data_IF_154289259689
#
_entry.id   IF_154289259689
#
_cell.length_a   1.000
_cell.length_b   1.000
_cell.length_c   1.000
_cell.angle_alpha   90.00
_cell.angle_beta   90.00
_cell.angle_gamma   90.00
#
_symmetry.space_group_name_H-M   'P 1'
#
loop_
_entity.id
_entity.type
_entity.pdbx_description
1 polymer ?
#
# COMPACT_ATOMS: atom_id res chain seq x y z
N UNK A 1 -17.31 19.85 -17.93
CA UNK A 1 -16.05 20.16 -17.34
C UNK A 1 -14.83 19.30 -18.11
N UNK A 2 -14.59 19.74 -18.98
CA UNK A 2 -13.29 19.21 -19.84
C UNK A 2 -12.56 17.74 -19.48
N UNK A 3 -12.63 16.70 -19.94
CA UNK A 3 -11.71 15.35 -19.62
C UNK A 3 -9.93 15.93 -19.90
N UNK A 4 -9.81 16.72 -19.25
CA UNK A 4 -7.81 16.48 -19.47
C UNK A 4 -7.38 15.29 -19.16
N UNK A 5 -7.22 14.22 -20.56
CA UNK A 5 -6.70 13.43 -20.98
C UNK A 5 -5.29 13.97 -21.38
N UNK A 6 -4.27 13.34 -19.96
CA UNK A 6 -2.90 13.59 -19.97
C UNK A 6 -2.15 12.38 -21.30
N UNK A 7 -1.19 13.11 -22.19
CA UNK A 7 -1.06 12.20 -22.94
C UNK A 7 0.66 12.26 -22.42
N UNK A 8 0.96 11.30 -21.81
CA UNK A 8 1.98 10.93 -21.62
C UNK A 8 2.80 9.79 -22.99
N UNK A 9 4.17 9.58 -22.64
CA UNK A 9 4.72 8.68 -24.34
C UNK A 9 4.47 7.37 -23.17
N UNK A 10 4.72 6.45 -24.43
CA UNK A 10 4.63 4.96 -23.73
C UNK A 10 6.07 4.94 -23.17
N UNK A 11 7.07 5.00 -23.29
CA UNK A 11 8.33 5.00 -21.93
C UNK A 11 7.99 6.02 -20.53
N UNK A 12 7.23 7.07 -20.74
CA UNK A 12 7.04 7.69 -19.53
C UNK A 12 5.84 6.85 -19.03
N UNK A 13 5.06 6.24 -19.41
CA UNK A 13 3.62 5.32 -18.59
C UNK A 13 4.96 4.25 -17.96
N UNK A 14 5.39 3.73 -19.07
CA UNK A 14 6.22 2.66 -18.46
C UNK A 14 7.16 3.27 -17.39
N UNK A 15 7.90 3.92 -17.47
CA UNK A 15 8.78 4.79 -16.07
C UNK A 15 7.59 4.59 -15.30
N UNK A 16 6.29 5.17 -14.50
CA UNK A 16 5.65 5.11 -13.77
C UNK A 16 5.34 4.03 -13.43
N UNK A 17 5.09 3.00 -14.41
CA UNK A 17 5.15 1.22 -13.62
C UNK A 17 6.17 0.48 -13.05
N UNK A 18 6.91 1.45 -13.46
CA UNK A 18 8.65 0.87 -12.74
C UNK A 18 8.94 1.86 -11.61
N UNK A 19 8.40 2.84 -11.84
CA UNK A 19 8.44 4.14 -10.06
C UNK A 19 8.09 3.48 -8.94
N UNK A 20 7.09 2.33 -9.03
CA UNK A 20 6.37 1.13 -7.77
C UNK A 20 7.23 0.74 -7.25
N UNK A 21 7.64 -0.51 -8.65
CA UNK A 21 8.45 -1.23 -8.25
C UNK A 21 10.11 -0.85 -7.49
N UNK A 22 10.91 0.01 -8.07
CA UNK A 22 12.02 0.57 -7.54
C UNK A 22 11.79 1.43 -6.10
N UNK A 23 10.55 1.97 -6.45
CA UNK A 23 10.25 2.54 -4.80
C UNK A 23 10.32 1.59 -3.35
N UNK A 24 9.65 0.23 -3.87
CA UNK A 24 9.51 -0.68 -2.81
C UNK A 24 10.80 -1.54 -2.66
N UNK A 25 11.29 -1.94 -4.00
CA UNK A 25 12.70 -2.04 -3.48
C UNK A 25 13.50 -1.57 -2.58
N UNK A 26 13.77 -0.24 -2.82
CA UNK A 26 14.38 0.41 -2.18
C UNK A 26 13.96 1.17 -0.51
N UNK A 27 12.64 0.66 -1.09
CA UNK A 27 11.72 1.04 0.80
C UNK A 27 11.83 -0.43 1.59
N UNK A 28 12.26 -1.38 0.89
CA UNK A 28 12.34 -2.62 1.91
C UNK A 28 13.60 -2.55 2.80
N UNK A 29 14.70 -1.76 2.69
CA UNK A 29 15.64 -2.07 3.00
C UNK A 29 15.68 -1.11 4.83
N UNK A 30 15.14 0.21 4.81
CA UNK A 30 14.46 1.04 5.78
C UNK A 30 13.31 0.60 6.43
N UNK A 31 12.41 -0.47 5.97
CA UNK A 31 11.36 -0.60 6.64
C UNK A 31 11.75 -1.89 6.92
N UNK A 32 12.97 -3.01 7.21
CA UNK A 32 13.26 -3.75 7.77
C UNK A 32 14.19 -3.30 9.35
N UNK A 33 14.98 -2.31 9.09
CA UNK A 33 15.35 -1.47 10.23
C UNK A 33 14.36 -0.86 11.51
N UNK A 34 13.27 -0.14 10.55
CA UNK A 34 11.98 -0.01 11.08
C UNK A 34 11.79 -0.96 11.98
N UNK A 35 11.46 -2.27 11.47
CA UNK A 35 10.88 -3.55 11.92
C UNK A 35 10.94 -3.30 13.15
N UNK A 36 12.66 -3.71 13.42
CA UNK A 36 12.82 -3.84 15.13
C UNK A 36 13.06 -2.69 15.75
N UNK A 37 12.67 -1.47 15.29
CA UNK A 37 12.74 -0.48 16.40
C UNK A 37 11.26 -0.10 16.85
N UNK A 38 10.35 -0.32 15.73
CA UNK A 38 8.62 0.19 15.64
C UNK A 38 7.60 -1.10 16.09
N UNK A 39 6.86 -1.05 16.79
CA UNK A 39 6.17 -1.87 17.03
C UNK A 39 5.03 -1.85 15.79
N UNK A 40 4.84 -3.14 15.00
CA UNK A 40 3.94 -3.55 13.72
C UNK A 40 2.90 -2.82 13.87
N UNK A 41 1.93 -2.43 14.52
CA UNK A 41 0.80 -1.57 14.37
C UNK A 41 1.52 0.12 14.14
N UNK A 42 1.95 0.57 14.45
CA UNK A 42 2.82 1.77 14.28
C UNK A 42 3.72 1.91 12.80
N UNK A 43 4.24 0.91 12.65
CA UNK A 43 4.84 0.83 11.45
C UNK A 43 4.14 0.93 10.47
N UNK A 44 3.14 0.01 10.26
CA UNK A 44 2.04 -0.08 9.13
C UNK A 44 0.93 0.70 8.80
N UNK A 45 0.62 1.32 10.15
CA UNK A 45 -0.15 2.94 10.15
C UNK A 45 0.79 3.43 9.55
N UNK A 46 2.17 3.98 9.79
CA UNK A 46 2.83 5.14 9.06
C UNK A 46 2.68 5.16 7.62
N UNK A 47 3.15 3.66 7.19
CA UNK A 47 3.53 3.18 5.86
C UNK A 47 2.05 3.12 4.93
N UNK A 48 1.09 2.60 5.42
CA UNK A 48 -0.20 3.19 5.40
C UNK A 48 -1.24 4.48 5.03
N UNK A 49 -0.41 5.18 5.91
CA UNK A 49 -0.88 6.58 5.97
C UNK A 49 -0.27 7.34 5.02
N UNK A 50 1.51 6.88 4.49
CA UNK A 50 2.54 7.67 3.30
C UNK A 50 1.30 7.13 2.07
N UNK A 51 1.08 5.90 2.39
CA UNK A 51 0.27 5.17 0.51
C UNK A 51 -1.22 6.34 0.46
N UNK A 52 -1.91 6.20 1.32
CA UNK A 52 -3.00 7.08 1.76
C UNK A 52 -2.79 8.34 0.83
N UNK A 53 -1.76 9.25 1.30
CA UNK A 53 -1.39 10.64 0.83
C UNK A 53 -1.22 10.61 -0.27
N UNK A 54 -0.27 9.82 -0.51
CA UNK A 54 0.48 9.77 -2.14
C UNK A 54 -0.35 9.02 -3.01
N UNK A 55 -1.17 8.23 -2.77
CA UNK A 55 -2.58 8.43 -3.76
C UNK A 55 -3.64 9.41 -4.14
N UNK A 56 -3.83 9.63 -2.82
CA UNK A 56 -4.87 11.02 -2.75
C UNK A 56 -4.09 12.46 -3.55
N UNK A 57 -2.82 12.47 -3.76
CA UNK A 57 -1.99 13.29 -4.42
C UNK A 57 -2.21 13.25 -5.71
N UNK A 58 -2.16 12.05 -5.92
CA UNK A 58 -1.94 12.36 -7.55
C UNK A 58 -2.25 12.58 -8.78
N UNK A 59 -4.60 12.88 -8.47
CA UNK A 59 -4.98 13.98 -9.05
C UNK A 59 -4.75 15.18 -9.17
N UNK A 60 -4.21 15.83 -7.58
CA UNK A 60 -3.89 16.84 -7.71
C UNK A 60 -2.35 17.93 -8.39
N UNK A 61 -1.41 16.17 -8.51
CA UNK A 61 -0.33 16.57 -8.75
C UNK A 61 -0.24 16.24 -10.35
N UNK A 62 -0.79 15.52 -10.72
CA UNK A 62 -1.00 15.41 -12.22
C UNK A 62 -1.21 16.42 -13.43
N UNK A 63 -1.69 17.63 -12.52
CA UNK A 63 -1.64 19.12 -13.49
C UNK A 63 0.10 19.93 -13.17
N UNK A 64 1.17 18.68 -12.55
CA UNK A 64 2.37 20.02 -12.24
C UNK A 64 3.52 19.21 -12.95
N UNK A 65 2.98 18.02 -13.90
CA UNK A 65 3.75 17.27 -14.98
C UNK A 65 4.48 15.80 -14.17
N UNK A 66 4.49 15.49 -15.07
CA UNK A 66 5.73 13.76 -15.26
C UNK A 66 6.07 13.57 -13.71
N UNK A 67 7.06 14.37 -13.63
CA UNK A 67 8.14 14.10 -12.17
C UNK A 67 7.54 14.19 -10.92
N UNK A 68 6.54 14.71 -10.97
CA UNK A 68 5.58 15.17 -9.49
C UNK A 68 4.77 13.43 -9.80
N UNK A 69 4.25 12.78 -10.59
CA UNK A 69 3.51 11.93 -10.64
C UNK A 69 4.54 10.88 -10.43
N UNK A 70 6.23 10.49 -10.84
CA UNK A 70 7.01 9.81 -10.74
C UNK A 70 7.20 9.68 -9.46
N UNK A 71 7.09 10.40 -8.57
CA UNK A 71 7.19 11.13 -7.35
C UNK A 71 6.57 10.46 -5.99
N UNK A 72 5.26 10.24 -6.61
CA UNK A 72 4.10 10.14 -5.61
C UNK A 72 3.57 8.48 -5.80
N UNK A 73 4.52 7.81 -7.12
CA UNK A 73 4.49 6.66 -7.65
C UNK A 73 5.34 6.20 -6.59
N UNK A 74 6.93 6.29 -6.81
CA UNK A 74 7.63 6.07 -6.26
C UNK A 74 7.24 5.53 -4.67
N UNK A 75 6.82 7.09 -4.11
CA UNK A 75 6.71 7.03 -2.38
C UNK A 75 5.30 5.75 -2.31
N UNK A 76 3.97 5.45 -2.96
CA UNK A 76 3.37 4.51 -2.82
C UNK A 76 4.07 3.22 -3.45
N UNK A 77 5.05 2.65 -3.82
CA UNK A 77 5.93 1.38 -3.80
C UNK A 77 6.97 1.64 -2.56
N UNK A 78 7.66 2.65 -1.89
CA UNK A 78 7.93 2.74 -0.99
C UNK A 78 7.37 2.44 0.38
N UNK A 79 5.96 2.85 0.55
CA UNK A 79 4.77 2.21 1.56
C UNK A 79 4.50 1.00 1.68
N UNK A 80 4.79 0.21 0.26
CA UNK A 80 4.09 -1.01 0.06
C UNK A 80 5.06 -2.12 0.43
N UNK A 81 6.34 -1.56 0.53
CA UNK A 81 7.44 -2.46 0.93
C UNK A 81 7.37 -2.70 2.46
N UNK A 82 6.69 -2.29 3.07
CA UNK A 82 6.00 -2.59 4.28
C UNK A 82 5.34 -3.66 4.73
N UNK A 83 4.33 -4.12 3.54
CA UNK A 83 3.40 -5.05 3.81
C UNK A 83 3.86 -6.36 3.89
N UNK A 84 5.15 -7.07 3.29
CA UNK A 84 5.42 -8.38 3.43
C UNK A 84 6.02 -8.52 4.74
N UNK A 85 7.17 -8.08 4.98
CA UNK A 85 7.22 -7.88 7.07
C UNK A 85 6.04 -8.05 7.86
N UNK A 86 5.41 -7.23 7.69
CA UNK A 86 3.92 -6.77 8.26
C UNK A 86 2.90 -8.11 7.91
N UNK A 87 3.08 -8.82 7.45
CA UNK A 87 2.40 -10.15 6.86
C UNK A 87 2.97 -11.20 7.95
N UNK A 88 4.37 -11.28 7.40
CA UNK A 88 5.09 -12.58 7.93
C UNK A 88 5.34 -12.23 9.54
N UNK A 89 5.32 -11.05 10.49
CA UNK A 89 5.18 -11.00 11.77
C UNK A 89 4.27 -10.95 12.34
N UNK A 90 2.42 -10.39 11.55
CA UNK A 90 1.77 -11.49 11.96
C UNK A 90 0.86 -12.61 12.05
N UNK A 91 1.72 -13.14 10.94
CA UNK A 91 1.46 -14.74 11.13
C UNK A 91 2.22 -15.12 11.79
N UNK A 92 3.59 -14.91 12.40
CA UNK A 92 4.02 -15.91 13.48
C UNK A 92 3.68 -15.62 14.74
N UNK A 93 3.24 -13.91 14.61
CA UNK A 93 2.47 -13.91 16.05
C UNK A 93 1.04 -14.61 16.58
N UNK A 94 -0.01 -14.68 15.21
CA UNK A 94 -1.52 -15.43 15.20
C UNK A 94 -1.50 -16.40 14.58
N UNK A 95 -0.18 -17.25 14.00
CA UNK A 95 -0.52 -18.83 13.67
C UNK A 95 -0.15 -19.88 15.10
N UNK A 96 -0.84 -20.67 14.92
CA UNK A 96 0.22 -22.00 15.49
C UNK A 96 1.79 -22.32 14.59
N UNK A 97 2.66 -23.07 14.78
CA UNK A 97 3.58 -23.38 13.88
C UNK A 97 3.47 -24.67 13.12
N UNK A 98 2.31 -25.45 13.24
CA UNK A 98 2.01 -26.38 12.50
C UNK A 98 0.98 -25.77 11.00
N UNK A 99 0.15 -24.64 11.41
CA UNK A 99 -0.84 -24.37 10.83
C UNK A 99 -0.52 -23.06 10.25
N UNK A 100 1.01 -22.34 10.17
CA UNK A 100 1.63 -21.00 9.86
C UNK A 100 1.61 -20.77 8.07
N UNK A 101 1.45 -22.60 7.83
CA UNK A 101 1.66 -22.06 6.13
C UNK A 101 -0.21 -22.21 5.15
N UNK A 102 -0.39 -22.21 6.32
CA UNK A 102 -2.23 -22.25 5.97
C UNK A 102 -2.72 -20.67 6.19
N UNK A 103 -2.55 -20.01 7.00
CA UNK A 103 -2.42 -19.15 7.82
C UNK A 103 -1.87 -17.99 6.39
N UNK A 104 -0.26 -18.34 6.20
CA UNK A 104 -0.18 -17.35 5.54
C UNK A 104 -0.37 -17.55 3.89
N UNK A 105 -1.13 -18.80 3.53
CA UNK A 105 -1.24 -18.87 2.04
C UNK A 105 -3.22 -18.14 2.46
N UNK A 106 -3.73 -18.10 2.94
CA UNK A 106 -5.04 -18.13 3.12
C UNK A 106 -5.03 -16.22 3.28
N UNK A 107 -4.16 -16.02 3.85
CA UNK A 107 -3.30 -13.79 3.89
C UNK A 107 -3.01 -13.44 2.44
N UNK A 108 -1.97 -14.59 2.33
CA UNK A 108 -1.64 -14.29 0.21
C UNK A 108 -2.81 -14.37 -0.77
N UNK A 109 -3.93 -14.73 -0.41
CA UNK A 109 -4.98 -14.64 -1.54
C UNK A 109 -5.67 -12.92 -1.53
N UNK A 110 -5.53 -12.11 -0.30
CA UNK A 110 -5.52 -10.74 -0.87
C UNK A 110 -4.81 -10.24 -1.87
N UNK A 111 -3.50 -10.70 -2.48
CA UNK A 111 -3.31 -10.27 -3.43
C UNK A 111 -4.27 -10.35 -5.18
N UNK A 112 -4.61 -11.53 -4.93
CA UNK A 112 -5.70 -11.75 -6.11
C UNK A 112 -7.14 -11.30 -5.93
N UNK A 113 -7.62 -11.36 -4.49
CA UNK A 113 -9.08 -11.07 -4.26
C UNK A 113 -9.21 -9.27 -4.19
N UNK A 114 -8.10 -8.21 -3.57
CA UNK A 114 -7.89 -7.08 -3.89
C UNK A 114 -8.39 -6.59 -5.23
N UNK A 115 -7.18 -6.82 -6.60
CA UNK A 115 -7.56 -6.24 -7.71
C UNK A 115 -8.77 -6.92 -8.27
N UNK A 116 -9.35 -7.85 -8.17
CA UNK A 116 -10.82 -8.16 -8.61
C UNK A 116 -11.64 -7.46 -8.39
N UNK A 117 -11.74 -7.02 -6.81
CA UNK A 117 -12.65 -5.43 -6.74
C UNK A 117 -12.20 -4.21 -7.67
N UNK A 118 -11.02 -3.98 -6.90
CA UNK A 118 -10.78 -2.46 -7.19
C UNK A 118 -10.41 -2.44 -8.81
N UNK A 119 -10.18 -3.63 -9.40
CA UNK A 119 -10.14 -2.90 -11.40
C UNK A 119 -11.34 -2.54 -11.97
N UNK A 120 -12.79 -3.16 -11.59
CA UNK A 120 -13.33 -3.24 -12.20
C UNK A 120 -14.26 -1.61 -11.83
N UNK A 121 -14.24 -1.41 -10.61
CA UNK A 121 -14.49 -0.23 -9.72
C UNK A 121 -13.92 0.89 -10.33
N UNK A 122 -12.74 0.76 -10.65
CA UNK A 122 -11.37 1.90 -11.11
C UNK A 122 -12.25 1.80 -12.20
N UNK A 123 -12.12 1.00 -13.16
CA UNK A 123 -12.56 1.29 -15.02
C UNK A 123 -13.91 1.95 -14.70
N UNK A 124 -15.28 1.15 -14.04
CA UNK A 124 -16.29 2.07 -13.88
C UNK A 124 -16.33 3.24 -13.53
N UNK A 125 -15.23 4.09 -12.46
CA UNK A 125 -14.97 5.47 -12.19
C UNK A 125 -14.47 6.50 -13.77
N UNK A 126 -13.40 5.33 -14.07
CA UNK A 126 -12.44 6.49 -14.79
C UNK A 126 -13.34 6.79 -16.47
N UNK A 127 -14.51 6.29 -16.87
CA UNK A 127 -15.81 6.07 -17.47
C UNK A 127 -17.34 7.20 -17.13
N UNK A 128 -16.98 7.56 -16.00
CA UNK A 128 -17.64 8.06 -15.24
C UNK A 128 -17.82 9.88 -15.20
N UNK A 129 -18.97 10.19 -15.03
CA UNK A 129 -18.85 11.68 -14.79
C UNK A 129 -17.86 12.45 -14.11
N UNK A 130 -17.39 11.45 -12.95
CA UNK A 130 -16.43 11.93 -12.15
C UNK A 130 -14.78 11.27 -12.53
N UNK A 131 -14.42 10.77 -14.18
CA UNK A 131 -13.59 10.24 -14.56
C UNK A 131 -12.56 9.74 -13.98
N UNK A 132 -11.19 9.67 -14.23
CA UNK A 132 -10.28 8.74 -13.28
C UNK A 132 -9.77 9.79 -12.04
N UNK A 133 -9.68 10.67 -11.94
CA UNK A 133 -9.61 11.40 -10.22
C UNK A 133 -10.07 10.57 -9.77
N UNK A 134 -11.45 10.59 -9.48
CA UNK A 134 -12.37 9.37 -8.32
C UNK A 134 -12.04 8.41 -7.89
N UNK A 135 -10.97 7.77 -9.31
CA UNK A 135 -10.70 6.22 -8.55
C UNK A 135 -9.60 6.49 -8.09
N UNK A 136 -8.47 7.49 -7.70
CA UNK A 136 -7.37 7.50 -6.69
C UNK A 136 -8.19 8.22 -5.05
N UNK A 137 -8.96 9.24 -5.23
CA UNK A 137 -9.79 9.99 -4.34
C UNK A 137 -10.22 8.65 -3.35
N UNK A 138 -11.22 8.10 -4.12
CA UNK A 138 -12.04 6.62 -3.47
C UNK A 138 -10.56 6.00 -3.21
N UNK A 139 -9.71 5.48 -3.53
CA UNK A 139 -8.58 4.58 -2.91
C UNK A 139 -7.88 5.01 -1.70
N UNK A 140 -7.50 6.10 -1.88
CA UNK A 140 -7.20 6.81 -1.11
C UNK A 140 -7.55 7.28 0.61
N UNK A 141 -8.77 7.10 0.10
CA UNK A 141 -9.98 7.32 1.41
C UNK A 141 -10.28 5.83 2.07
N UNK A 142 -10.25 4.78 1.00
CA UNK A 142 -10.40 3.22 1.60
C UNK A 142 -9.01 2.92 2.16
N UNK A 143 -8.02 3.20 1.50
CA UNK A 143 -7.02 2.74 2.72
C UNK A 143 -6.66 3.66 3.76
N UNK A 144 -6.57 4.85 3.97
CA UNK A 144 -6.84 5.56 5.03
C UNK A 144 -7.77 5.09 6.09
N UNK A 145 -9.23 5.25 5.92
CA UNK A 145 -10.38 4.36 6.63
C UNK A 145 -9.55 3.28 7.16
N UNK A 146 -9.30 2.41 6.39
CA UNK A 146 -8.88 0.85 6.98
C UNK A 146 -7.60 0.78 7.79
N UNK A 147 -6.93 1.93 7.11
CA UNK A 147 -5.22 1.59 7.88
C UNK A 147 -5.90 2.47 9.84
N UNK A 148 -7.05 3.42 9.73
CA UNK A 148 -7.54 3.77 11.22
C UNK A 148 -8.34 2.49 11.74
N UNK A 149 -9.28 1.57 10.89
CA UNK A 149 -9.80 0.91 11.56
C UNK A 149 -8.36 -0.16 12.14
N UNK A 150 -7.53 -0.67 11.35
CA UNK A 150 -6.15 -1.19 11.82
C UNK A 150 -5.89 -0.52 13.04
N UNK A 151 -5.14 0.43 12.78
CA UNK A 151 -4.65 1.13 14.20
C UNK A 151 -5.53 0.97 15.67
N UNK A 152 -6.97 1.26 15.67
CA UNK A 152 -7.86 1.08 16.59
C UNK A 152 -8.19 -0.48 16.96
N UNK A 153 -8.10 -1.96 16.05
CA UNK A 153 -8.43 -3.10 16.43
C UNK A 153 -7.41 -3.30 16.86
N UNK A 154 -5.95 -3.05 16.05
CA UNK A 154 -4.90 -4.97 15.67
C UNK A 154 -4.40 -3.60 17.50
N UNK A 155 -4.07 -4.72 17.97
CA UNK A 155 -2.94 -5.05 19.23
C UNK A 155 -1.72 -5.60 19.23
N UNK A 156 -0.99 -4.93 19.13
CA UNK A 156 0.31 -5.75 19.32
C UNK A 156 0.38 -6.39 19.76
N UNK A 157 0.26 -8.08 20.13
CA UNK A 157 0.48 -9.44 20.86
C UNK A 157 1.22 -9.15 22.50
N UNK A 158 0.92 -9.75 22.99
CA UNK A 158 1.22 -8.74 24.75
C UNK A 158 3.14 -9.53 24.85
N UNK A 159 3.76 -10.15 23.80
CA UNK A 159 5.02 -11.19 23.75
C UNK A 159 6.34 -9.96 23.63
N UNK A 160 5.87 -8.43 24.20
CA UNK A 160 7.06 -7.11 24.30
C UNK A 160 8.52 -7.58 25.06
N UNK A 161 8.56 -8.85 25.12
CA UNK A 161 9.59 -9.49 25.95
C UNK A 161 10.37 -10.26 24.93
N UNK A 162 11.23 -10.16 24.70
CA UNK A 162 12.80 -10.66 23.62
C UNK A 162 13.24 -12.24 24.42
N UNK A 163 12.11 -12.96 25.41
CA UNK A 163 13.15 -13.90 25.91
C UNK A 163 12.19 -15.04 26.50
N UNK A 164 11.15 -15.44 24.99
CA UNK A 164 10.94 -16.70 25.30
C UNK A 164 11.19 -17.60 24.25
N UNK A 165 12.26 -18.26 24.11
CA UNK A 165 12.61 -19.68 23.17
C UNK A 165 11.19 -20.68 23.54
N UNK A 166 10.67 -21.02 22.43
CA UNK A 166 10.34 -22.41 22.68
C UNK A 166 10.64 -22.98 21.49
#
# INVERSE_FOLDING_TARGET
SSEKTYYFTRTEKGLLFSATAIGNLIGTYPVILLEEKLTIRKLFTLFGVISAISTSLIPCLANFGFEFLFAMRFLEGFAYASAYPTLGTITSQWSLLADSGMYMSLIMCHLQIGPLFTMPVSGALCVSSFGWPATYYIHGALTLFIIIIFYIIYRDSPKIHKFVIL
#
